data_IF_851736633675
#
_entry.id   IF_851736633675
#
_cell.length_a   1.000
_cell.length_b   1.000
_cell.length_c   1.000
_cell.angle_alpha   90.00
_cell.angle_beta   90.00
_cell.angle_gamma   90.00
#
_symmetry.space_group_name_H-M   'P 1'
#
loop_
_entity.id
_entity.type
_entity.pdbx_description
1 polymer ?
#
# COMPACT_ATOMS: atom_id res chain seq x y z
N UNK A 1 -2.50 13.73 -9.96
CA UNK A 1 -2.93 13.86 -8.69
C UNK A 1 -2.06 14.53 -7.38
N UNK A 2 -1.48 15.76 -7.33
CA UNK A 2 -0.15 15.90 -6.23
C UNK A 2 -0.98 16.00 -5.01
N UNK A 3 -0.81 14.42 -4.43
CA UNK A 3 -1.67 14.18 -3.16
C UNK A 3 0.10 14.45 -2.24
N UNK A 4 -0.26 15.58 -1.17
CA UNK A 4 0.39 15.88 -0.19
C UNK A 4 1.79 15.67 -0.64
N UNK A 5 2.83 16.70 -1.26
CA UNK A 5 4.24 16.10 -1.08
C UNK A 5 4.75 16.12 0.29
N UNK A 6 4.80 14.77 0.97
CA UNK A 6 5.59 14.93 1.90
C UNK A 6 6.31 15.57 2.26
N UNK A 7 6.52 16.38 3.12
CA UNK A 7 8.11 17.23 3.06
C UNK A 7 9.47 16.36 3.77
N UNK A 8 10.72 16.65 3.46
CA UNK A 8 11.91 16.28 3.77
C UNK A 8 11.52 16.13 5.59
N UNK A 9 11.18 17.21 6.15
CA UNK A 9 11.23 16.74 7.53
C UNK A 9 9.91 15.99 8.08
N UNK A 10 8.60 15.89 7.23
CA UNK A 10 7.94 15.18 7.81
C UNK A 10 8.08 13.83 7.78
N UNK A 11 9.10 13.14 6.42
CA UNK A 11 9.56 11.73 6.12
C UNK A 11 10.58 11.73 7.32
N UNK A 12 11.68 12.52 7.98
CA UNK A 12 12.45 12.35 8.57
C UNK A 12 11.87 12.14 10.45
N UNK A 13 10.77 13.14 10.71
CA UNK A 13 10.15 13.02 11.78
C UNK A 13 9.66 10.94 11.62
N UNK A 14 9.26 10.69 10.82
CA UNK A 14 8.49 9.76 10.61
C UNK A 14 9.42 8.38 11.15
N UNK A 15 10.51 8.74 10.41
CA UNK A 15 12.03 7.49 10.47
C UNK A 15 12.15 7.47 11.71
N UNK A 16 12.39 8.55 12.67
CA UNK A 16 12.93 8.88 13.68
C UNK A 16 11.65 7.85 14.52
N UNK A 17 10.55 8.15 14.42
CA UNK A 17 9.54 7.46 15.43
C UNK A 17 9.74 5.95 15.29
N UNK A 18 9.55 5.69 14.27
CA UNK A 18 10.05 4.07 13.91
C UNK A 18 11.30 3.51 14.06
N UNK A 19 12.53 4.16 14.67
CA UNK A 19 13.70 3.89 14.34
C UNK A 19 14.04 3.30 13.11
N UNK A 20 13.57 3.94 11.84
CA UNK A 20 13.94 3.15 10.94
C UNK A 20 14.57 3.85 9.70
N UNK A 21 15.70 3.48 8.78
CA UNK A 21 16.22 4.28 7.64
C UNK A 21 15.79 4.52 6.54
N UNK A 22 16.36 5.60 6.06
CA UNK A 22 15.89 5.23 4.65
C UNK A 22 16.42 4.52 3.58
N UNK A 23 17.47 3.42 3.90
CA UNK A 23 17.79 2.84 3.46
C UNK A 23 17.15 0.85 3.98
N UNK A 24 16.78 1.44 4.94
CA UNK A 24 15.84 0.20 5.77
C UNK A 24 14.40 0.27 4.44
N UNK A 25 14.12 1.69 4.39
CA UNK A 25 12.31 1.36 3.63
C UNK A 25 12.49 1.26 2.47
N UNK A 26 14.14 1.49 1.63
CA UNK A 26 14.42 1.29 0.40
C UNK A 26 14.45 -0.25 0.13
N UNK A 27 15.05 -1.12 1.09
CA UNK A 27 14.97 -2.46 1.28
C UNK A 27 13.58 -2.88 1.37
N UNK A 28 13.29 -2.45 2.37
CA UNK A 28 11.90 -2.93 2.54
C UNK A 28 10.90 -3.12 1.12
N UNK A 29 10.85 -1.38 0.50
CA UNK A 29 10.34 -1.45 -1.00
C UNK A 29 10.57 -2.26 -1.58
N UNK A 30 12.11 -2.92 -2.37
CA UNK A 30 12.85 -4.14 -2.62
C UNK A 30 12.01 -4.90 -2.33
N UNK A 31 12.15 -5.33 -1.56
CA UNK A 31 11.57 -6.85 -0.95
C UNK A 31 10.14 -7.66 -0.96
N UNK A 32 9.12 -6.05 -1.02
CA UNK A 32 7.83 -6.63 -1.70
C UNK A 32 7.97 -6.19 -2.72
N UNK A 33 8.88 -5.46 -3.39
CA UNK A 33 8.54 -6.04 -4.96
C UNK A 33 9.29 -7.16 -5.70
N UNK A 34 10.21 -7.72 -4.75
CA UNK A 34 10.74 -9.44 -5.06
C UNK A 34 9.86 -10.29 -4.49
N UNK A 35 9.01 -10.61 -3.75
CA UNK A 35 8.10 -10.78 -3.09
C UNK A 35 6.89 -10.73 -4.50
N UNK A 36 6.51 -10.24 -4.67
CA UNK A 36 5.24 -9.63 -4.88
C UNK A 36 5.16 -10.75 -6.73
N UNK A 37 6.44 -10.65 -7.15
CA UNK A 37 6.70 -11.31 -8.70
C UNK A 37 6.46 -13.02 -8.57
N UNK A 38 6.05 -13.32 -7.21
CA UNK A 38 6.30 -14.34 -7.04
C UNK A 38 5.01 -15.00 -6.96
N UNK A 39 3.75 -13.75 -6.59
CA UNK A 39 2.75 -14.08 -6.46
C UNK A 39 1.77 -13.46 -7.47
N UNK A 40 1.30 -14.80 -8.10
CA UNK A 40 0.28 -14.72 -9.23
C UNK A 40 -0.98 -13.57 -9.27
N UNK A 41 -1.38 -13.37 -8.00
CA UNK A 41 -2.45 -12.69 -7.42
C UNK A 41 -2.39 -11.16 -7.33
N UNK A 42 -1.56 -10.71 -7.28
CA UNK A 42 -1.22 -9.82 -6.88
C UNK A 42 -1.78 -8.48 -8.32
N UNK A 43 -1.02 -7.28 -7.76
CA UNK A 43 -0.99 -6.86 -9.14
C UNK A 43 -0.22 -5.90 -9.83
N UNK A 44 -0.31 -6.67 -10.65
CA UNK A 44 1.80 -5.18 -11.29
C UNK A 44 1.97 -4.52 -11.12
N UNK A 45 1.25 -3.55 -11.27
CA UNK A 45 1.62 -1.78 -11.06
C UNK A 45 0.91 -1.32 -9.61
N UNK A 46 2.46 -1.48 -9.11
CA UNK A 46 2.65 -0.87 -7.65
C UNK A 46 3.76 -0.16 -7.86
N UNK A 47 3.57 0.93 -7.46
CA UNK A 47 4.69 2.00 -7.94
C UNK A 47 5.52 2.05 -5.93
N UNK A 48 6.62 2.19 -5.92
CA UNK A 48 7.51 2.25 -4.96
C UNK A 48 6.83 3.50 -3.95
N UNK A 49 6.48 4.47 -4.56
CA UNK A 49 5.74 5.36 -3.06
C UNK A 49 4.58 5.09 -2.56
N UNK A 50 3.88 3.78 -3.39
CA UNK A 50 2.64 3.12 -2.93
C UNK A 50 3.15 1.79 -2.00
N UNK A 51 3.89 1.06 -2.11
CA UNK A 51 4.80 0.30 -1.10
C UNK A 51 5.23 1.06 0.00
N UNK A 52 5.82 2.01 0.06
CA UNK A 52 6.30 2.55 1.17
C UNK A 52 5.69 3.43 2.01
N UNK A 53 4.65 3.47 1.40
CA UNK A 53 3.60 3.87 2.24
C UNK A 53 2.63 2.61 2.91
N UNK A 54 2.26 1.71 2.44
CA UNK A 54 1.95 0.38 2.77
C UNK A 54 3.04 -0.30 3.96
N UNK A 55 4.42 -0.06 3.68
CA UNK A 55 5.60 -0.62 4.50
C UNK A 55 5.29 0.79 6.07
N UNK A 56 4.63 2.01 5.71
CA UNK A 56 4.67 2.73 7.12
C UNK A 56 2.86 2.36 7.60
N UNK A 57 2.12 2.07 6.69
CA UNK A 57 1.31 1.94 7.40
C UNK A 57 1.05 0.52 8.51
N UNK A 58 2.23 -0.38 7.68
CA UNK A 58 2.29 -1.62 9.07
C UNK A 58 3.45 -1.51 10.10
N UNK A 59 4.02 0.36 10.20
CA UNK A 59 5.05 -0.25 10.85
C UNK A 59 6.22 -0.26 10.38
N UNK A 60 7.02 -0.22 9.00
CA UNK A 60 7.84 -1.03 8.49
C UNK A 60 8.06 -2.63 8.66
N UNK A 61 6.62 -3.44 9.34
CA UNK A 61 7.27 -4.64 9.31
C UNK A 61 6.79 -5.73 7.98
N UNK A 62 7.87 -6.15 7.34
CA UNK A 62 8.01 -6.88 6.09
C UNK A 62 6.50 -7.91 5.91
N UNK A 63 7.10 -9.14 6.73
CA UNK A 63 5.80 -9.97 6.92
C UNK A 63 4.57 -9.43 7.23
N UNK A 64 4.79 -9.12 7.72
CA UNK A 64 3.11 -8.20 8.41
C UNK A 64 2.43 -7.62 7.40
N UNK A 65 3.53 -6.47 6.28
CA UNK A 65 3.04 -5.99 5.37
C UNK A 65 2.60 -6.83 4.54
N UNK A 66 3.33 -7.96 3.82
CA UNK A 66 3.21 -9.34 2.94
C UNK A 66 1.59 -9.75 3.24
N UNK A 67 1.86 -10.39 4.91
CA UNK A 67 0.36 -11.34 5.35
C UNK A 67 -1.06 -10.34 4.61
N UNK A 68 -0.94 -8.99 4.94
CA UNK A 68 -1.63 -7.81 4.94
C UNK A 68 -2.37 -7.56 3.54
N UNK A 69 -0.90 -7.68 2.60
CA UNK A 69 -1.40 -7.32 1.22
C UNK A 69 -2.17 -9.07 0.11
N UNK A 70 -1.29 -9.66 0.79
CA UNK A 70 -1.34 -11.09 0.41
C UNK A 70 -3.12 -11.22 1.01
N UNK A 71 -3.61 -11.05 1.78
CA UNK A 71 -4.69 -11.65 2.80
C UNK A 71 -6.06 -10.36 1.99
N UNK A 72 -5.70 -9.43 1.44
CA UNK A 72 -6.48 -8.02 1.02
C UNK A 72 -6.96 -8.55 -0.39
N UNK A 73 -6.06 -9.09 -1.50
CA UNK A 73 -6.20 -9.41 -2.83
C UNK A 73 -6.72 -10.79 -2.66
N UNK A 74 -6.42 -11.61 -1.49
CA UNK A 74 -7.54 -13.02 -1.65
C UNK A 74 -8.29 -13.29 -1.84
N UNK A 75 -8.97 -11.89 -0.26
CA UNK A 75 -10.38 -11.79 0.37
C UNK A 75 -11.08 -10.80 -0.96
N UNK A 76 -10.60 -9.92 -1.58
CA UNK A 76 -11.21 -9.09 -2.59
C UNK A 76 -11.29 -10.21 -3.85
N UNK A 77 -10.58 -11.17 -4.53
CA UNK A 77 -10.60 -12.25 -5.00
C UNK A 77 -12.11 -13.07 -5.33
N UNK A 78 -12.26 -13.32 -3.58
CA UNK A 78 -13.41 -14.99 -3.31
C UNK A 78 -14.47 -14.18 -2.92
N UNK A 79 -14.41 -12.15 -2.91
CA UNK A 79 -15.78 -11.49 -2.35
C UNK A 79 -16.30 -11.15 -3.86
N UNK A 80 -16.09 -10.94 -4.55
CA UNK A 80 -16.28 -10.32 -5.78
C UNK A 80 -17.45 -9.81 -5.79
N UNK A 81 -18.35 -10.87 -5.22
CA UNK A 81 -20.03 -10.05 -4.99
C UNK A 81 -20.09 -9.13 -4.16
N UNK A 82 -19.26 -9.00 -2.99
CA UNK A 82 -19.26 -7.62 -1.71
C UNK A 82 -18.84 -6.66 -2.75
N UNK A 83 -18.26 -6.34 -3.90
CA UNK A 83 -17.55 -5.25 -4.45
C UNK A 83 -18.30 -5.24 -6.07
N UNK A 84 -18.73 -5.83 -6.82
CA UNK A 84 -19.77 -5.61 -7.54
C UNK A 84 -20.64 -4.27 -7.47
N UNK A 85 -20.42 -3.66 -8.61
CA UNK A 85 -21.04 -2.52 -8.53
C UNK A 85 -20.70 -1.06 -7.83
N UNK A 86 -19.45 -1.46 -6.94
CA UNK A 86 -18.83 -0.50 -5.80
C UNK A 86 -18.17 0.92 -7.24
N UNK A 87 -17.84 0.14 -8.19
CA UNK A 87 -17.76 1.39 -9.50
C UNK A 87 -18.90 2.15 -10.23
N UNK A 88 -19.93 1.70 -9.93
CA UNK A 88 -20.97 2.72 -10.22
C UNK A 88 -21.65 3.48 -9.21
N UNK A 89 -21.29 3.34 -7.57
CA UNK A 89 -21.80 4.19 -6.63
C UNK A 89 -21.11 5.65 -7.09
N UNK A 90 -21.78 6.78 -7.64
CA UNK A 90 -21.97 8.36 -7.80
C UNK A 90 -22.03 8.75 -6.06
N UNK A 91 -20.73 9.67 -6.10
CA UNK A 91 -21.23 10.53 -5.18
C UNK A 91 -23.07 11.48 -5.11
N UNK A 92 -23.55 10.90 -3.85
CA UNK A 92 -24.67 11.85 -3.95
C UNK A 92 -25.03 12.61 -4.12
N UNK A 93 -24.13 13.74 -4.44
CA UNK A 93 -24.23 15.29 -4.80
C UNK A 93 -24.60 15.74 -5.88
N UNK A 94 -24.60 14.60 -6.97
CA UNK A 94 -25.14 15.19 -8.36
C UNK A 94 -26.62 14.88 -8.57
N UNK A 95 -27.47 14.51 -7.67
CA UNK A 95 -29.09 14.94 -8.18
C UNK A 95 -29.60 16.84 -7.64
N UNK A 96 -28.74 17.63 -7.99
CA UNK A 96 -29.31 18.86 -7.80
C UNK A 96 -30.57 19.69 -8.48
#
# INVERSE_FOLDING_TARGET
MDLFLVTKEEREKVLKQYNVTEAQVEEGVKTIKIWKEKVQHLPTNMTDDFIARLLLKNKFRIEHTKEKLDNYFRLRAQNQDLIYGLENIVPSKQFG
#
